data_IF_032095917285
#
_entry.id   IF_032095917285
#
_cell.length_a   1.000
_cell.length_b   1.000
_cell.length_c   1.000
_cell.angle_alpha   90.00
_cell.angle_beta   90.00
_cell.angle_gamma   90.00
#
_symmetry.space_group_name_H-M   'P 1'
#
loop_
_entity.id
_entity.type
_entity.pdbx_description
1 polymer ?
#
# COMPACT_ATOMS: atom_id res chain seq x y z
N UNK A 1 -27.96 -20.53 0.17
CA UNK A 1 -27.01 -21.19 1.63
C UNK A 1 -25.82 -20.90 0.76
N UNK A 2 -24.86 -20.30 0.59
CA UNK A 2 -23.84 -20.18 -0.51
C UNK A 2 -22.62 -20.16 0.34
N UNK A 3 -21.78 -21.18 0.05
CA UNK A 3 -20.61 -21.81 1.06
C UNK A 3 -19.40 -20.83 1.06
N UNK A 4 -18.47 -19.96 2.16
CA UNK A 4 -17.89 -19.32 1.95
C UNK A 4 -16.79 -20.19 1.92
N UNK A 5 -15.71 -19.54 0.42
CA UNK A 5 -14.79 -20.61 0.07
C UNK A 5 -13.90 -21.39 1.51
N UNK A 6 -13.31 -22.11 1.24
CA UNK A 6 -12.05 -22.83 2.51
C UNK A 6 -11.14 -21.81 2.67
N UNK A 7 -11.07 -21.20 2.06
CA UNK A 7 -9.79 -20.09 2.29
C UNK A 7 -9.93 -18.91 3.20
N UNK A 8 -11.18 -18.11 2.90
CA UNK A 8 -11.97 -17.02 3.57
C UNK A 8 -11.52 -17.77 5.17
N UNK A 9 -12.49 -19.18 5.92
CA UNK A 9 -12.87 -19.53 6.71
C UNK A 9 -11.54 -20.17 7.82
N UNK A 10 -9.93 -20.59 7.05
CA UNK A 10 -9.21 -20.75 7.58
C UNK A 10 -8.68 -19.24 7.32
N UNK A 11 -8.43 -18.47 7.36
CA UNK A 11 -7.42 -16.97 7.17
C UNK A 11 -8.74 -16.13 8.56
N UNK A 12 -10.22 -16.37 7.97
CA UNK A 12 -10.59 -14.98 9.35
C UNK A 12 -10.62 -15.45 11.22
N UNK A 13 -10.60 -16.81 10.98
CA UNK A 13 -10.46 -17.61 12.40
C UNK A 13 -8.61 -17.94 13.02
N UNK A 14 -7.88 -17.69 12.25
CA UNK A 14 -6.11 -17.58 12.56
C UNK A 14 -5.66 -16.16 13.13
N UNK A 15 -6.56 -15.24 12.28
CA UNK A 15 -6.12 -13.44 12.17
C UNK A 15 -6.66 -13.21 13.40
N UNK A 16 -7.51 -13.50 14.30
CA UNK A 16 -8.00 -12.41 15.10
C UNK A 16 -7.39 -12.27 16.52
N UNK A 17 -6.23 -13.34 16.99
CA UNK A 17 -5.77 -12.92 18.31
C UNK A 17 -4.69 -12.19 18.47
N UNK A 18 -3.74 -12.18 17.11
CA UNK A 18 -2.10 -11.30 16.85
C UNK A 18 -2.51 -9.98 16.44
N UNK A 19 -4.08 -9.53 16.50
CA UNK A 19 -4.07 -8.07 15.94
C UNK A 19 -3.81 -7.17 16.75
N UNK A 20 -2.43 -6.73 16.39
CA UNK A 20 -2.51 -5.26 17.48
C UNK A 20 -2.66 -3.82 16.62
N UNK A 21 -3.61 -3.21 17.16
CA UNK A 21 -3.53 -1.90 16.23
C UNK A 21 -2.00 -1.51 16.51
N UNK A 22 -1.82 -0.12 15.92
CA UNK A 22 -0.33 0.77 15.86
C UNK A 22 -0.03 1.16 16.80
N UNK A 23 -1.26 2.05 17.70
CA UNK A 23 -1.05 2.35 18.96
C UNK A 23 -0.53 1.40 19.94
N UNK A 24 -1.24 0.67 20.08
CA UNK A 24 -0.78 -0.80 21.27
C UNK A 24 0.63 -1.49 21.02
N UNK A 25 1.16 -1.43 19.67
CA UNK A 25 2.43 -2.10 19.49
C UNK A 25 3.06 -1.00 19.91
N UNK A 26 3.19 0.23 19.41
CA UNK A 26 3.89 1.33 19.78
C UNK A 26 4.22 0.76 21.72
N UNK A 27 3.02 1.13 22.02
CA UNK A 27 3.11 1.14 23.64
C UNK A 27 3.28 -0.08 23.95
N UNK A 28 3.30 -0.78 23.26
CA UNK A 28 4.17 -2.35 24.18
C UNK A 28 5.39 -1.82 23.69
N UNK A 29 6.00 -1.44 22.64
CA UNK A 29 7.61 -1.79 22.29
C UNK A 29 8.18 -0.25 22.23
N UNK A 30 7.59 0.75 23.38
CA UNK A 30 8.18 2.30 23.74
C UNK A 30 9.65 2.26 23.62
N UNK A 31 10.36 1.03 24.30
CA UNK A 31 11.89 1.06 25.23
C UNK A 31 12.58 0.63 24.00
N UNK A 32 12.29 -0.90 23.02
CA UNK A 32 12.80 -1.55 22.67
C UNK A 32 12.62 -1.68 21.12
N UNK A 33 13.33 -0.75 20.50
CA UNK A 33 13.04 -0.73 19.31
C UNK A 33 14.46 -0.97 18.38
N UNK A 34 14.73 -2.07 18.09
CA UNK A 34 15.72 -2.31 17.48
C UNK A 34 16.01 -2.16 15.83
N UNK A 35 14.98 -1.77 15.25
CA UNK A 35 14.49 -1.32 14.02
C UNK A 35 13.32 -0.33 13.96
N UNK A 36 13.73 0.57 12.54
CA UNK A 36 12.85 1.64 12.11
C UNK A 36 10.99 0.63 11.99
N UNK A 37 10.15 1.25 12.46
CA UNK A 37 9.16 0.72 11.79
C UNK A 37 8.77 1.54 10.10
N UNK A 38 8.21 0.82 9.43
CA UNK A 38 7.56 1.12 7.96
C UNK A 38 6.33 0.83 7.88
N UNK A 39 5.61 2.05 7.53
CA UNK A 39 4.27 1.65 8.03
C UNK A 39 4.11 2.18 5.91
N UNK A 40 3.27 1.35 5.32
CA UNK A 40 2.28 1.92 3.72
C UNK A 40 1.14 2.22 3.90
N UNK A 41 1.16 3.71 3.90
CA UNK A 41 -0.81 3.90 3.83
C UNK A 41 -1.51 3.50 2.82
N UNK A 42 -1.08 3.45 1.83
CA UNK A 42 -1.66 2.65 0.34
C UNK A 42 -2.12 1.25 0.60
N UNK A 43 -1.93 0.25 2.07
CA UNK A 43 -2.24 -0.93 2.31
C UNK A 43 -2.13 -1.97 0.87
N UNK A 44 -1.65 -1.80 0.03
CA UNK A 44 -1.01 -2.48 -1.29
C UNK A 44 -0.15 -2.04 -2.64
N UNK A 45 0.16 -2.95 -3.23
CA UNK A 45 1.31 -2.30 -4.39
C UNK A 45 0.94 -1.25 -4.76
N UNK A 46 1.72 -0.55 -5.68
CA UNK A 46 1.47 1.02 -6.60
C UNK A 46 1.33 0.25 -7.81
N UNK A 47 0.41 1.11 -8.59
CA UNK A 47 0.97 0.45 -10.22
C UNK A 47 1.40 1.53 -10.60
N UNK A 48 1.96 2.58 -9.93
CA UNK A 48 2.91 3.89 -10.75
C UNK A 48 2.51 5.05 -11.43
N UNK A 49 1.11 4.76 -11.48
CA UNK A 49 0.00 5.86 -12.04
C UNK A 49 -0.32 6.75 -11.22
N UNK A 50 -0.68 6.28 -10.22
CA UNK A 50 -1.45 7.11 -9.34
C UNK A 50 -1.59 6.49 -7.77
N UNK A 51 -1.48 7.08 -6.92
CA UNK A 51 -1.94 6.68 -5.65
C UNK A 51 -3.47 6.40 -5.03
N UNK A 52 -3.77 4.81 -4.76
CA UNK A 52 -4.94 5.05 -4.45
C UNK A 52 -5.26 5.62 -3.00
N UNK A 53 -6.25 6.27 -2.50
CA UNK A 53 -6.68 6.38 -1.06
C UNK A 53 -5.97 5.86 0.12
N UNK A 54 -5.26 6.74 0.64
CA UNK A 54 -4.61 6.34 2.25
C UNK A 54 -5.59 5.81 3.15
N UNK A 55 -5.19 4.76 4.04
CA UNK A 55 -5.93 4.32 4.99
C UNK A 55 -6.14 5.27 5.95
N UNK A 56 -6.67 5.10 6.49
CA UNK A 56 -6.79 5.95 7.90
C UNK A 56 -5.59 5.91 8.96
N UNK A 57 -4.34 5.50 8.65
CA UNK A 57 -3.38 5.12 9.65
C UNK A 57 -3.40 5.56 11.06
N UNK A 58 -3.11 6.84 11.15
CA UNK A 58 -3.28 7.93 12.28
C UNK A 58 -4.15 8.61 12.88
N UNK A 59 -5.47 8.30 12.11
CA UNK A 59 -7.11 9.05 12.79
C UNK A 59 -7.10 8.55 14.20
N UNK A 60 -6.85 7.66 14.70
CA UNK A 60 -6.85 7.28 16.38
C UNK A 60 -5.78 8.12 17.23
N UNK A 61 -4.31 8.64 16.18
CA UNK A 61 -4.03 9.59 17.39
C UNK A 61 -4.31 10.85 17.51
N UNK A 62 -3.87 11.11 19.25
CA UNK A 62 -3.85 12.03 19.65
C UNK A 62 -2.60 13.26 19.14
N UNK A 63 -2.79 14.27 18.82
CA UNK A 63 -1.58 15.64 18.38
C UNK A 63 -0.43 15.23 19.24
N UNK A 64 -0.62 15.00 20.59
CA UNK A 64 0.60 15.13 22.00
C UNK A 64 1.49 13.70 21.60
N UNK A 65 0.49 12.37 21.52
CA UNK A 65 0.93 10.85 20.94
C UNK A 65 1.97 11.00 19.47
N UNK A 66 1.55 11.82 18.69
CA UNK A 66 2.16 12.44 17.35
C UNK A 66 3.46 13.36 17.36
N UNK A 67 3.67 13.90 18.54
CA UNK A 67 4.91 14.56 19.00
C UNK A 67 6.22 13.65 19.30
N UNK A 68 5.69 12.84 20.75
CA UNK A 68 6.42 11.81 20.96
C UNK A 68 6.80 10.80 19.65
N UNK A 69 6.24 11.26 18.61
CA UNK A 69 7.02 10.07 17.59
C UNK A 69 7.78 10.82 16.61
N UNK A 70 8.70 9.94 16.23
CA UNK A 70 9.67 10.33 14.98
C UNK A 70 9.32 9.85 13.89
N UNK A 71 8.57 10.96 13.45
CA UNK A 71 7.73 10.30 11.83
C UNK A 71 8.74 11.10 10.74
N UNK A 72 9.43 9.66 9.72
CA UNK A 72 9.97 10.18 8.57
C UNK A 72 9.09 9.86 7.22
N UNK A 73 8.81 10.76 6.67
CA UNK A 73 8.03 10.99 5.10
C UNK A 73 8.94 10.46 4.37
N UNK A 74 8.99 9.27 3.60
CA UNK A 74 9.50 8.95 2.48
C UNK A 74 9.01 8.72 1.21
N UNK A 75 8.51 9.11 0.32
CA UNK A 75 7.83 8.93 -0.74
C UNK A 75 9.35 8.17 -1.79
N UNK A 76 8.56 7.28 -2.57
CA UNK A 76 9.06 6.37 -3.64
C UNK A 76 8.39 6.59 -5.22
N UNK A 77 9.40 7.17 -6.12
CA UNK A 77 8.48 7.16 -7.18
C UNK A 77 9.30 6.60 -8.55
N UNK A 78 8.97 5.89 -8.86
CA UNK A 78 9.35 5.06 -9.99
C UNK A 78 9.09 6.16 -11.49
N UNK A 79 9.86 6.78 -11.71
CA UNK A 79 9.97 7.55 -13.25
C UNK A 79 9.65 6.28 -14.47
N UNK A 80 8.62 5.74 -14.48
CA UNK A 80 8.68 4.80 -15.80
C UNK A 80 8.27 5.72 -17.46
N UNK A 81 9.61 5.96 -17.76
CA UNK A 81 9.72 6.69 -19.43
C UNK A 81 9.49 6.36 -20.29
N UNK A 82 10.14 4.74 -20.03
CA UNK A 82 9.81 3.50 -20.74
C UNK A 82 9.23 2.46 -21.12
N UNK A 83 9.59 1.78 -19.75
CA UNK A 83 9.49 0.20 -19.20
C UNK A 83 8.87 -0.02 -18.24
N UNK A 84 7.45 -0.38 -17.84
CA UNK A 84 7.18 -0.81 -16.36
C UNK A 84 7.59 -1.79 -16.02
N UNK A 85 8.36 -2.48 -14.67
CA UNK A 85 8.55 -3.63 -14.76
C UNK A 85 6.96 -4.52 -14.17
N UNK A 86 5.69 -3.45 -14.58
CA UNK A 86 4.47 -4.25 -14.49
C UNK A 86 3.80 -4.05 -15.48
N UNK A 87 3.19 -5.24 -15.82
CA UNK A 87 2.49 -5.84 -16.89
C UNK A 87 1.20 -4.99 -17.32
N UNK A 88 1.63 -4.23 -18.55
CA UNK A 88 0.59 -3.34 -18.57
C UNK A 88 -0.69 -3.54 -19.33
N UNK A 89 -0.19 -3.72 -20.73
CA UNK A 89 -0.58 -4.46 -21.84
C UNK A 89 0.48 -4.68 -22.98
N UNK A 90 0.58 -6.28 -22.97
CA UNK A 90 1.49 -6.56 -24.14
C UNK A 90 1.72 -7.83 -24.44
N UNK A 91 2.57 -8.65 -25.65
CA UNK A 91 2.47 -10.10 -25.48
C UNK A 91 3.57 -10.21 -24.01
N UNK A 92 3.89 -11.73 -23.25
CA UNK A 92 4.27 -12.20 -22.39
C UNK A 92 5.44 -12.47 -22.55
N UNK A 93 6.51 -12.45 -24.24
CA UNK A 93 7.47 -13.06 -24.72
C UNK A 93 8.21 -11.17 -25.11
N UNK A 94 7.30 -10.38 -26.01
CA UNK A 94 7.73 -9.24 -25.60
C UNK A 94 8.33 -8.35 -24.55
N UNK A 95 7.62 -8.51 -23.43
CA UNK A 95 7.44 -7.17 -21.96
C UNK A 95 8.88 -8.51 -21.45
N UNK A 96 8.95 -10.01 -21.50
CA UNK A 96 10.01 -10.89 -20.97
C UNK A 96 11.07 -9.90 -21.88
N UNK A 97 11.60 -10.26 -23.39
CA UNK A 97 12.87 -9.38 -23.68
C UNK A 97 12.62 -7.78 -23.46
N UNK A 98 11.75 -6.93 -23.54
CA UNK A 98 11.86 -5.50 -23.22
C UNK A 98 12.75 -5.37 -21.47
N UNK A 99 12.04 -6.36 -20.57
CA UNK A 99 12.44 -6.49 -19.14
C UNK A 99 13.82 -7.03 -19.29
N UNK A 100 14.41 -8.17 -19.74
CA UNK A 100 16.11 -8.45 -19.40
C UNK A 100 16.56 -7.14 -20.59
N UNK A 101 16.38 -6.51 -21.36
CA UNK A 101 17.07 -5.32 -22.21
C UNK A 101 16.65 -3.85 -20.94
N UNK A 102 16.07 -4.02 -19.87
CA UNK A 102 16.33 -2.67 -18.73
C UNK A 102 17.05 -2.63 -18.29
N UNK A 103 18.75 -2.24 -18.66
CA UNK A 103 19.57 -2.84 -17.56
C UNK A 103 19.82 -1.93 -16.34
N UNK A 104 19.08 -0.65 -15.61
CA UNK A 104 18.67 0.08 -15.28
C UNK A 104 17.34 0.42 -14.74
N UNK A 105 17.14 0.63 -13.93
CA UNK A 105 15.69 1.03 -12.91
C UNK A 105 16.35 2.32 -12.51
N UNK A 106 16.08 3.50 -12.70
CA UNK A 106 16.00 4.64 -11.44
C UNK A 106 14.76 4.85 -10.48
N UNK A 107 14.97 4.56 -9.18
CA UNK A 107 14.10 4.96 -8.46
C UNK A 107 13.75 6.29 -7.70
N UNK A 108 13.33 7.54 -7.70
CA UNK A 108 13.13 8.66 -7.41
C UNK A 108 12.81 8.46 -5.85
N UNK A 109 13.72 8.71 -5.00
CA UNK A 109 13.35 8.96 -3.33
C UNK A 109 12.69 10.34 -2.98
N UNK A 110 12.04 10.60 -2.69
CA UNK A 110 11.81 12.12 -2.14
C UNK A 110 11.09 11.49 -0.43
N UNK A 111 12.23 12.15 0.45
CA UNK A 111 12.18 12.31 2.07
C UNK A 111 12.21 14.10 2.38
N UNK A 112 11.18 14.02 3.38
CA UNK A 112 11.14 14.87 3.94
C UNK A 112 11.92 15.28 5.43
N UNK A 113 12.88 15.97 5.24
CA UNK A 113 13.56 16.18 6.74
C UNK A 113 13.03 17.23 7.36
N UNK A 114 12.69 16.41 8.97
CA UNK A 114 12.21 17.49 9.60
C UNK A 114 10.90 17.82 9.24
N UNK A 115 10.12 16.50 9.07
CA UNK A 115 8.63 16.43 9.15
C UNK A 115 8.12 16.56 10.87
N UNK A 116 8.63 16.28 11.45
CA UNK A 116 8.31 16.70 12.71
C UNK A 116 8.01 17.98 13.20
N UNK A 117 8.50 18.88 12.57
CA UNK A 117 8.04 20.62 12.58
C UNK A 117 6.76 21.00 12.38
N UNK A 118 6.24 20.36 10.94
CA UNK A 118 5.44 20.64 10.17
C UNK A 118 3.72 19.81 11.17
N UNK A 119 4.35 19.19 11.49
CA UNK A 119 2.97 17.81 12.26
C UNK A 119 2.47 18.32 13.66
N UNK A 120 3.55 19.32 14.36
CA UNK A 120 3.29 19.57 16.10
C UNK A 120 1.91 19.85 16.79
N UNK A 121 0.84 20.24 15.94
CA UNK A 121 -0.51 20.44 16.41
C UNK A 121 -1.42 20.02 15.25
N UNK A 122 -0.78 19.05 14.07
CA UNK A 122 -2.10 18.63 13.37
C UNK A 122 -2.45 16.77 13.76
N UNK A 123 -3.73 16.64 13.24
CA UNK A 123 -4.47 15.60 13.50
C UNK A 123 -3.83 14.29 12.55
N UNK A 124 -4.40 13.21 12.66
CA UNK A 124 -3.82 12.18 12.12
C UNK A 124 -4.01 12.24 10.56
N UNK A 125 -5.14 12.84 10.34
CA UNK A 125 -6.12 12.77 8.98
C UNK A 125 -5.10 13.84 8.19
N UNK A 126 -4.97 14.71 8.65
CA UNK A 126 -4.02 16.20 8.34
C UNK A 126 -2.44 15.84 7.75
N UNK A 127 -2.40 14.94 8.73
CA UNK A 127 -0.50 14.16 8.18
C UNK A 127 -0.98 13.37 7.12
N UNK A 128 -1.80 12.43 7.09
CA UNK A 128 -2.09 11.29 5.94
C UNK A 128 -2.59 12.52 4.59
N UNK A 129 -3.11 13.67 4.73
CA UNK A 129 -3.58 14.80 3.57
C UNK A 129 -2.17 15.22 3.29
N UNK A 130 -1.35 15.94 3.81
CA UNK A 130 -0.19 16.31 3.60
C UNK A 130 0.59 15.58 3.07
N UNK A 131 0.85 14.30 3.71
CA UNK A 131 1.43 13.77 2.66
C UNK A 131 1.49 13.42 1.45
N UNK A 132 0.08 13.35 1.38
CA UNK A 132 -0.44 13.49 -0.54
C UNK A 132 0.22 13.91 -1.27
N UNK A 133 -0.14 15.38 -0.65
CA UNK A 133 0.30 16.62 -1.27
C UNK A 133 1.59 16.74 -1.47
N UNK A 134 3.02 16.21 -0.36
CA UNK A 134 4.27 16.50 -0.24
C UNK A 134 4.67 15.11 -1.82
N UNK A 135 3.93 14.05 -1.57
CA UNK A 135 4.12 13.06 -2.82
C UNK A 135 4.02 13.68 -4.34
N UNK A 136 3.28 14.96 -4.79
CA UNK A 136 2.64 15.47 -5.66
C UNK A 136 2.45 13.86 -7.00
N UNK A 137 2.24 12.89 -6.20
CA UNK A 137 1.30 11.87 -7.14
C UNK A 137 -0.55 12.28 -7.25
N UNK A 138 -0.70 11.72 -8.34
CA UNK A 138 -2.34 11.99 -8.40
C UNK A 138 -2.84 10.94 -7.58
N UNK A 139 -3.45 11.82 -6.41
CA UNK A 139 -4.52 11.03 -5.69
C UNK A 139 -5.41 10.40 -6.28
N UNK A 140 -6.07 9.07 -6.56
CA UNK A 140 -7.57 8.52 -7.12
C UNK A 140 -8.42 8.26 -6.16
N UNK A 141 -9.57 8.13 -6.79
CA UNK A 141 -10.74 8.12 -5.71
C UNK A 141 -11.07 6.45 -5.26
N UNK A 142 -10.09 5.93 -5.52
CA UNK A 142 -10.31 4.24 -5.18
C UNK A 142 -9.47 3.50 -4.37
N UNK A 143 -9.60 2.89 -3.47
CA UNK A 143 -9.47 2.21 -2.19
C UNK A 143 -8.85 1.22 -2.02
N UNK A 144 -8.10 0.41 -1.38
CA UNK A 144 -7.29 -0.99 -0.81
C UNK A 144 -8.98 -2.16 -1.20
N UNK A 145 -9.74 -1.73 -0.87
CA UNK A 145 -11.02 -2.59 -1.16
C UNK A 145 -11.58 -2.63 -2.42
N UNK A 146 -11.26 -1.84 -3.35
CA UNK A 146 -11.79 -1.69 -4.70
C UNK A 146 -10.38 -2.57 -5.53
N UNK A 147 -9.24 -2.79 -5.20
CA UNK A 147 -8.17 -3.66 -5.49
C UNK A 147 -8.74 -4.91 -4.99
N UNK A 148 -8.84 -5.29 -4.25
CA UNK A 148 -9.48 -6.89 -3.36
C UNK A 148 -11.00 -7.26 -4.84
N UNK A 149 -11.71 -6.78 -4.61
CA UNK A 149 -12.80 -6.89 -5.57
C UNK A 149 -12.24 -6.95 -6.55
N UNK A 150 -11.42 -6.20 -7.68
CA UNK A 150 -10.84 -6.35 -8.55
C UNK A 150 -10.10 -7.99 -8.51
N UNK A 151 -9.32 -8.06 -7.81
CA UNK A 151 -8.77 -9.65 -7.59
C UNK A 151 -9.28 -10.38 -7.66
N UNK A 152 -10.27 -10.16 -6.88
CA UNK A 152 -11.80 -11.47 -6.76
C UNK A 152 -11.85 -11.66 -7.83
N UNK A 153 -12.56 -10.70 -8.50
CA UNK A 153 -13.32 -10.53 -9.91
C UNK A 153 -12.29 -11.33 -11.19
N UNK A 154 -11.07 -11.09 -11.30
CA UNK A 154 -10.41 -11.65 -12.34
C UNK A 154 -9.96 -12.85 -12.02
N UNK A 155 -9.83 -13.37 -10.54
CA UNK A 155 -9.15 -14.70 -10.43
C UNK A 155 -10.93 -15.71 -10.70
N UNK A 156 -11.67 -15.09 -10.34
CA UNK A 156 -13.51 -15.54 -10.77
C UNK A 156 -13.44 -16.03 -11.72
N UNK A 157 -12.94 -14.61 -12.36
CA UNK A 157 -12.88 -15.40 -14.55
C UNK A 157 -11.93 -16.16 -14.52
N UNK A 158 -10.31 -16.10 -14.16
CA UNK A 158 -9.50 -17.21 -14.58
C UNK A 158 -10.01 -18.48 -14.86
N UNK A 159 -10.93 -19.02 -13.30
CA UNK A 159 -11.33 -20.13 -12.82
C UNK A 159 -12.49 -19.90 -13.79
N UNK A 160 -13.31 -19.29 -14.56
CA UNK A 160 -14.64 -19.48 -15.08
C UNK A 160 -14.40 -19.22 -16.40
N UNK A 161 -13.01 -18.99 -16.93
CA UNK A 161 -12.65 -19.12 -18.45
C UNK A 161 -12.06 -20.50 -18.55
N UNK A 162 -11.62 -21.42 -17.65
CA UNK A 162 -11.79 -23.39 -17.25
C UNK A 162 -13.27 -23.05 -17.92
N UNK A 163 -14.41 -22.66 -17.69
CA UNK A 163 -15.69 -23.18 -17.82
C UNK A 163 -16.45 -22.74 -19.21
N UNK A 164 -15.53 -22.23 -19.88
CA UNK A 164 -16.09 -22.41 -21.51
C UNK A 164 -15.17 -22.78 -22.39
N UNK A 165 -14.55 -23.78 -21.83
CA UNK A 165 -14.10 -24.43 -22.86
C UNK A 165 -14.42 -26.16 -22.55
N UNK A 166 -15.78 -26.36 -22.82
CA UNK A 166 -16.29 -27.67 -23.02
C UNK A 166 -17.90 -27.30 -24.05
N UNK A 167 -17.85 -27.44 -25.23
CA UNK A 167 -19.00 -27.23 -26.04
C UNK A 167 -18.53 -26.68 -27.00
#
# INVERSE_FOLDING_TARGET
>A
MTGKSPINLIEEEKSNKDLLTLKDYLKKNKRNFDSPLCIFPEGTTSNGRGLLRFLPVFEKFSPLELKNLTLNFICLKYPHENFSCTFTVNSKLTHLYNTCCQFQNFLKVKQLPHAQQYFQETTGEEVVKNYGTFSKLRQTNLNFEDKIKFLEYFNLRESSTAYKKKY
#
